data_IF_654678817447
#
_entry.id   IF_654678817447
#
_cell.length_a   1.000
_cell.length_b   1.000
_cell.length_c   1.000
_cell.angle_alpha   90.00
_cell.angle_beta   90.00
_cell.angle_gamma   90.00
#
_symmetry.space_group_name_H-M   'P 1'
#
loop_
_entity.id
_entity.type
_entity.pdbx_description
1 polymer ?
#
# COMPACT_ATOMS: atom_id res chain seq x y z
N UNK A 1 7.47 9.35 1.53
CA UNK A 1 8.29 9.56 2.32
C UNK A 1 9.68 9.07 1.86
N UNK A 2 10.66 9.89 2.82
CA UNK A 2 12.26 9.48 2.73
C UNK A 2 12.43 9.01 3.94
N UNK A 3 13.24 7.64 4.34
CA UNK A 3 14.03 7.40 5.45
C UNK A 3 15.19 7.85 5.70
N UNK A 4 15.74 7.47 6.93
CA UNK A 4 17.04 7.45 7.28
C UNK A 4 18.11 7.04 6.67
N UNK A 5 17.75 5.84 6.20
CA UNK A 5 18.41 4.68 5.15
C UNK A 5 18.58 5.32 3.84
N UNK A 6 17.79 6.42 3.29
CA UNK A 6 18.06 6.81 2.22
C UNK A 6 17.07 6.48 1.29
N UNK A 7 16.10 5.59 1.73
CA UNK A 7 15.43 4.81 1.02
C UNK A 7 13.72 5.39 0.60
N UNK A 8 12.75 5.08 0.31
CA UNK A 8 11.26 5.77 0.27
C UNK A 8 10.66 4.96 0.55
N UNK A 9 9.30 5.78 1.36
CA UNK A 9 8.47 4.69 2.04
C UNK A 9 7.16 5.09 1.74
N UNK A 10 5.79 4.39 2.02
CA UNK A 10 4.73 4.70 1.76
C UNK A 10 3.35 3.95 2.82
N UNK A 11 2.69 4.84 3.22
CA UNK A 11 1.73 4.07 4.00
C UNK A 11 0.51 3.81 3.16
N UNK A 12 0.00 2.77 3.62
CA UNK A 12 -1.60 2.59 2.84
C UNK A 12 -2.48 2.76 3.97
N UNK A 13 -3.74 3.91 3.77
CA UNK A 13 -4.14 4.15 5.44
C UNK A 13 -5.81 3.89 4.73
N UNK A 14 -6.82 3.08 4.95
CA UNK A 14 -7.50 3.28 4.95
C UNK A 14 -8.47 4.46 4.59
N UNK A 15 -10.25 4.56 4.12
CA UNK A 15 -10.67 5.79 3.87
C UNK A 15 -11.21 6.23 5.56
N UNK A 16 -11.27 4.99 6.70
CA UNK A 16 -11.58 5.25 7.84
C UNK A 16 -10.41 6.30 8.65
N UNK A 17 -9.49 5.74 8.08
CA UNK A 17 -7.80 6.74 9.17
C UNK A 17 -6.72 5.65 9.25
N UNK A 18 -7.59 4.43 9.40
CA UNK A 18 -6.96 3.34 9.96
C UNK A 18 -5.54 2.67 8.81
N UNK A 19 -4.51 3.02 9.84
CA UNK A 19 -3.18 2.47 9.14
C UNK A 19 -3.48 0.88 9.19
N UNK A 20 -3.35 0.63 7.28
CA UNK A 20 -3.63 -1.12 7.24
C UNK A 20 -2.36 -1.46 6.82
N UNK A 21 -0.94 -0.83 5.80
CA UNK A 21 0.11 -1.32 4.95
C UNK A 21 1.15 -0.30 5.33
N UNK A 22 2.20 -0.75 5.41
CA UNK A 22 3.69 0.13 5.55
C UNK A 22 4.62 -0.88 4.45
N UNK A 23 4.70 0.06 3.40
CA UNK A 23 6.00 -0.02 2.58
C UNK A 23 7.14 -0.56 2.88
N UNK A 24 8.12 -1.27 2.48
CA UNK A 24 9.26 -1.74 2.57
C UNK A 24 9.78 -0.78 1.75
N UNK A 25 11.40 -0.25 2.24
CA UNK A 25 12.16 0.78 1.63
C UNK A 25 12.40 0.68 0.00
N UNK A 26 11.11 1.22 -0.85
CA UNK A 26 11.84 1.46 -2.34
C UNK A 26 13.79 2.46 -2.38
N UNK A 27 13.98 2.02 -3.33
CA UNK A 27 15.49 2.99 -3.70
C UNK A 27 14.85 4.45 -4.81
N UNK A 28 13.88 3.53 -5.43
CA UNK A 28 13.09 5.41 -6.12
C UNK A 28 11.67 5.43 -5.96
N UNK A 29 11.55 7.40 -5.79
CA UNK A 29 10.16 7.24 -5.01
C UNK A 29 9.16 6.91 -6.51
N UNK A 30 9.75 6.76 -7.68
CA UNK A 30 8.62 6.71 -9.17
C UNK A 30 8.32 4.90 -8.74
N UNK A 31 8.97 4.06 -7.95
CA UNK A 31 8.69 2.79 -7.73
C UNK A 31 7.64 2.55 -6.31
N UNK A 32 7.88 3.60 -5.53
CA UNK A 32 6.61 3.65 -4.54
C UNK A 32 5.35 4.33 -5.21
N UNK A 33 5.45 5.01 -5.84
CA UNK A 33 4.55 5.85 -6.70
C UNK A 33 3.58 4.79 -7.69
N UNK A 34 4.46 4.28 -8.24
CA UNK A 34 3.89 2.67 -9.09
C UNK A 34 3.12 1.59 -8.26
N UNK A 35 3.68 1.41 -7.36
CA UNK A 35 3.31 0.34 -6.32
C UNK A 35 1.74 1.01 -5.75
N UNK A 36 1.99 1.87 -5.31
CA UNK A 36 0.68 2.64 -4.90
C UNK A 36 -0.13 2.50 -6.23
N UNK A 37 -0.16 2.92 -7.51
CA UNK A 37 -0.73 2.90 -8.56
C UNK A 37 -1.49 1.69 -8.59
N UNK A 38 -0.44 0.61 -8.46
CA UNK A 38 -0.64 -0.98 -9.08
C UNK A 38 -1.71 -1.50 -7.73
N UNK A 39 -1.29 -0.98 -7.04
CA UNK A 39 -2.54 -1.44 -5.67
C UNK A 39 -3.71 -1.13 -5.76
N UNK A 40 -4.09 0.30 -6.31
CA UNK A 40 -5.36 1.14 -6.73
C UNK A 40 -5.99 0.39 -7.79
N UNK A 41 -4.95 0.17 -8.47
CA UNK A 41 -5.99 -0.20 -9.86
C UNK A 41 -6.33 -2.15 -9.53
N UNK A 42 -5.44 -2.99 -8.29
CA UNK A 42 -5.72 -4.34 -8.76
C UNK A 42 -5.45 -4.82 -7.39
N UNK A 43 -5.77 -5.35 -6.70
CA UNK A 43 -5.98 -5.83 -5.35
C UNK A 43 -5.11 -6.86 -5.13
N UNK A 44 -5.30 -7.60 -6.33
CA UNK A 44 -4.10 -9.27 -6.86
C UNK A 44 -2.90 -8.68 -6.81
N UNK A 45 -2.51 -7.13 -6.87
CA UNK A 45 -1.14 -6.58 -7.02
C UNK A 45 -0.45 -6.57 -5.46
N UNK A 46 -1.19 -6.60 -4.40
CA UNK A 46 -0.91 -7.23 -3.09
C UNK A 46 -0.05 -8.14 -3.06
N UNK A 47 -0.03 -9.04 -3.96
CA UNK A 47 0.10 -10.18 -3.81
C UNK A 47 1.86 -10.23 -4.35
N UNK A 48 1.78 -9.53 -5.04
CA UNK A 48 2.74 -9.05 -6.29
C UNK A 48 4.28 -8.29 -4.80
N UNK A 49 3.16 -7.65 -4.90
CA UNK A 49 4.24 -6.64 -3.56
C UNK A 49 4.16 -6.55 -2.39
N UNK A 50 3.62 -7.96 -1.95
CA UNK A 50 3.65 -8.54 -0.56
C UNK A 50 5.34 -8.83 0.13
N UNK A 51 6.08 -9.32 -0.34
CA UNK A 51 7.24 -9.09 0.05
C UNK A 51 8.20 -7.64 0.34
N UNK A 52 6.92 -7.08 -0.43
CA UNK A 52 7.83 -5.20 -0.35
C UNK A 52 7.11 -4.76 -0.05
N UNK A 53 6.19 -5.10 1.20
CA UNK A 53 4.92 -4.35 2.18
C UNK A 53 4.87 -5.07 3.38
N UNK A 54 4.94 -4.18 4.57
CA UNK A 54 5.07 -5.24 6.17
C UNK A 54 3.79 -4.93 6.45
N UNK A 55 2.74 -5.64 6.93
CA UNK A 55 1.45 -6.00 7.26
C UNK A 55 2.17 -5.10 8.50
N UNK A 56 0.54 -4.57 8.87
CA UNK A 56 0.51 -3.49 10.54
C UNK A 56 0.06 -4.41 11.51
N UNK A 57 -0.09 -4.50 12.82
CA UNK A 57 -0.16 -5.45 13.61
C UNK A 57 -1.09 -4.73 14.17
N UNK A 58 -1.82 -6.01 13.97
CA UNK A 58 -3.21 -6.25 13.78
C UNK A 58 -4.15 -5.92 12.41
N UNK A 59 -3.61 -5.81 11.57
CA UNK A 59 -4.36 -6.32 10.28
C UNK A 59 -4.54 -7.62 9.56
N UNK A 60 -5.58 -7.70 9.16
CA UNK A 60 -5.92 -8.87 8.79
C UNK A 60 -6.08 -8.65 6.97
N UNK A 61 -5.76 -10.05 6.46
CA UNK A 61 -5.78 -9.78 4.92
C UNK A 61 -7.25 -9.11 4.50
N UNK A 62 -8.62 -9.52 4.81
CA UNK A 62 -9.97 -9.05 4.96
C UNK A 62 -9.77 -7.66 5.29
N UNK A 63 -9.42 -7.18 6.05
CA UNK A 63 -8.86 -5.31 5.99
C UNK A 63 -8.18 -4.61 4.75
N UNK A 64 -7.25 -5.26 4.83
CA UNK A 64 -6.53 -4.96 3.29
C UNK A 64 -7.27 -4.75 2.57
N UNK A 65 -8.11 -5.96 1.47
CA UNK A 65 -8.76 -6.36 0.28
C UNK A 65 -9.72 -5.49 0.73
N UNK A 66 -10.82 -5.23 1.42
CA UNK A 66 -11.90 -4.49 1.36
C UNK A 66 -11.13 -2.78 1.40
N UNK A 67 -10.02 -2.32 1.69
CA UNK A 67 -9.50 -0.49 1.91
C UNK A 67 -9.16 -0.72 0.62
N UNK A 68 -8.74 -2.02 -0.26
CA UNK A 68 -8.23 -1.44 -1.41
C UNK A 68 -9.45 -1.77 -2.62
N UNK A 69 -10.58 -2.39 -2.65
CA UNK A 69 -11.56 -2.64 -3.25
C UNK A 69 -12.18 -1.23 -3.08
N UNK A 70 -12.37 -0.97 -1.96
CA UNK A 70 -12.96 0.41 -1.75
C UNK A 70 -12.15 1.70 -2.40
N UNK A 71 -10.79 1.49 -2.42
CA UNK A 71 -9.98 2.63 -2.94
C UNK A 71 -10.21 2.79 -4.61
N UNK A 72 -10.28 1.70 -5.25
CA UNK A 72 -10.67 1.05 -6.72
C UNK A 72 -11.81 1.46 -6.86
N UNK A 73 -12.54 1.45 -6.24
CA UNK A 73 -14.07 1.93 -6.46
C UNK A 73 -13.92 3.53 -6.57
N UNK A 74 -13.30 3.91 -5.55
CA UNK A 74 -13.30 5.50 -5.45
C UNK A 74 -11.99 6.24 -6.25
N UNK A 75 -11.41 5.62 -6.93
CA UNK A 75 -10.44 5.74 -7.90
C UNK A 75 -11.43 5.85 -9.75
N UNK A 76 -12.47 4.88 -9.50
CA UNK A 76 -13.35 4.72 -10.95
C UNK A 76 -14.39 5.51 -10.81
N UNK A 77 -14.77 6.38 -10.03
CA UNK A 77 -15.68 6.99 -9.61
C UNK A 77 -16.01 8.57 -10.23
#
# INVERSE_FOLDING_TARGET
YREKDGKFYFKFVAFDGRLLLQSTGFDAPKEAGQAIAQLQQNADALQALAPRLTPVDGVTPADVSAALQALADAAAA
#
